data_IF_697346756890
#
_entry.id   IF_697346756890
#
_cell.length_a   1.000
_cell.length_b   1.000
_cell.length_c   1.000
_cell.angle_alpha   90.00
_cell.angle_beta   90.00
_cell.angle_gamma   90.00
#
_symmetry.space_group_name_H-M   'P 1'
#
loop_
_entity.id
_entity.type
_entity.pdbx_description
1 polymer ?
#
# COMPACT_ATOMS: atom_id res chain seq x y z
N UNK A 1 2.47 26.61 19.06
CA UNK A 1 2.95 25.29 18.83
C UNK A 1 3.42 24.77 18.02
N UNK A 2 4.57 24.30 17.64
CA UNK A 2 4.97 23.36 16.32
C UNK A 2 4.23 22.23 16.98
N UNK A 3 3.44 21.51 15.58
CA UNK A 3 3.05 20.03 15.82
C UNK A 3 4.51 19.04 15.71
N UNK A 4 4.31 18.30 16.91
CA UNK A 4 4.96 17.10 16.80
C UNK A 4 5.31 16.24 15.86
N UNK A 5 6.33 15.89 15.31
CA UNK A 5 5.87 14.65 14.06
C UNK A 5 5.25 13.53 14.65
N UNK A 6 5.32 12.75 15.32
CA UNK A 6 4.23 11.84 15.98
C UNK A 6 2.86 12.66 15.61
N UNK A 7 2.17 13.77 15.64
CA UNK A 7 1.01 13.75 15.60
C UNK A 7 0.60 14.24 14.29
N UNK A 8 1.50 14.76 13.45
CA UNK A 8 1.45 14.87 11.78
C UNK A 8 1.18 13.41 11.33
N UNK A 9 2.33 12.23 12.04
CA UNK A 9 2.04 11.39 11.10
C UNK A 9 0.79 10.32 11.78
N UNK A 10 -0.09 10.48 12.76
CA UNK A 10 -1.65 9.96 13.32
C UNK A 10 -2.60 10.88 12.29
N UNK A 11 -2.39 12.15 11.84
CA UNK A 11 -3.20 12.28 11.23
C UNK A 11 -3.28 12.11 9.51
N UNK A 12 -2.19 11.27 9.21
CA UNK A 12 -2.09 11.02 8.14
C UNK A 12 -3.68 9.82 7.57
N UNK A 13 -3.80 9.76 6.52
CA UNK A 13 -4.72 8.85 6.07
C UNK A 13 -4.38 7.88 6.24
N UNK A 14 -5.24 6.55 6.44
CA UNK A 14 -4.28 5.24 6.78
C UNK A 14 -3.79 4.58 4.96
N UNK A 15 -4.61 5.26 3.56
CA UNK A 15 -3.20 4.68 2.53
C UNK A 15 -1.82 4.89 2.57
N UNK A 16 -2.16 6.71 3.24
CA UNK A 16 -0.88 6.87 3.25
C UNK A 16 0.28 6.58 4.00
N UNK A 17 -0.84 6.40 5.64
CA UNK A 17 0.44 5.15 6.31
C UNK A 17 0.76 3.88 5.72
N UNK A 18 -0.07 3.40 4.91
CA UNK A 18 0.34 1.62 4.58
C UNK A 18 1.33 2.23 3.43
N UNK A 19 1.68 3.28 2.73
CA UNK A 19 2.25 3.10 1.74
C UNK A 19 4.03 3.92 2.81
N UNK A 20 3.83 4.56 3.54
CA UNK A 20 4.99 5.03 4.18
C UNK A 20 5.45 3.84 5.13
N UNK A 21 4.88 3.31 5.36
CA UNK A 21 5.17 1.52 6.31
C UNK A 21 5.69 0.92 5.36
N UNK A 22 4.95 0.44 4.20
CA UNK A 22 5.49 -0.43 2.96
C UNK A 22 7.25 -0.01 2.63
N UNK A 23 7.25 1.39 1.99
CA UNK A 23 8.20 2.15 1.35
C UNK A 23 9.37 2.35 2.79
N UNK A 24 9.21 2.29 3.94
CA UNK A 24 10.43 2.18 4.61
C UNK A 24 10.46 0.48 5.61
N UNK A 25 9.60 -0.62 4.82
CA UNK A 25 10.06 -1.69 4.74
C UNK A 25 11.09 -2.08 4.02
N UNK A 26 10.45 -1.41 2.46
CA UNK A 26 11.23 -1.95 1.53
C UNK A 26 12.51 -1.27 1.89
N UNK A 27 12.70 -0.19 2.02
CA UNK A 27 14.06 0.46 1.84
C UNK A 27 14.95 -0.34 3.18
N UNK A 28 14.62 -0.45 4.43
CA UNK A 28 15.73 -1.07 5.29
C UNK A 28 15.35 -2.64 4.98
N UNK A 29 14.95 -3.51 3.78
CA UNK A 29 15.27 -4.32 3.83
C UNK A 29 16.30 -5.17 2.89
N UNK A 30 17.09 -3.79 2.24
CA UNK A 30 17.54 -3.97 1.14
C UNK A 30 19.22 -3.83 2.05
N UNK A 31 19.43 -3.72 3.22
CA UNK A 31 20.10 -3.62 3.84
C UNK A 31 20.10 -5.07 5.19
N UNK A 32 19.51 -6.15 4.74
CA UNK A 32 19.11 -7.20 5.47
C UNK A 32 19.30 -8.13 4.10
N UNK A 33 19.78 -9.85 4.81
CA UNK A 33 20.08 -10.72 3.76
C UNK A 33 19.00 -10.95 2.94
N UNK A 34 19.21 -10.60 1.64
CA UNK A 34 18.08 -11.02 0.23
C UNK A 34 18.34 -12.24 -0.17
N UNK A 35 19.55 -12.75 -0.19
CA UNK A 35 19.84 -14.76 -0.78
C UNK A 35 20.69 -14.66 0.09
N UNK A 36 21.41 -16.16 0.48
CA UNK A 36 22.36 -16.85 0.20
C UNK A 36 22.55 -18.26 -0.70
N UNK A 37 24.13 -18.12 -0.66
CA UNK A 37 24.80 -19.59 -1.20
C UNK A 37 25.32 -20.57 -0.29
N UNK A 38 24.51 -21.75 -0.19
CA UNK A 38 25.11 -22.38 0.83
C UNK A 38 25.44 -23.82 1.11
N UNK A 39 26.67 -24.42 0.93
CA UNK A 39 27.15 -25.08 0.42
C UNK A 39 27.10 -26.55 1.29
N UNK A 40 26.73 -28.09 1.25
CA UNK A 40 26.34 -28.93 1.55
C UNK A 40 27.45 -28.94 3.12
N UNK A 41 28.91 -28.17 3.42
CA UNK A 41 29.30 -28.24 5.04
C UNK A 41 28.19 -27.02 5.55
N UNK A 42 27.33 -25.94 5.31
CA UNK A 42 26.99 -24.92 5.41
C UNK A 42 27.70 -23.76 5.57
N UNK A 43 28.77 -23.60 4.47
CA UNK A 43 29.31 -22.71 4.93
C UNK A 43 29.17 -22.42 3.51
N UNK A 44 29.02 -20.41 2.69
CA UNK A 44 28.42 -20.31 2.17
C UNK A 44 28.45 -18.48 2.19
N UNK A 45 28.41 -17.97 1.28
CA UNK A 45 27.95 -16.22 1.18
C UNK A 45 26.47 -16.12 0.94
N UNK A 46 26.38 -14.88 2.36
CA UNK A 46 25.46 -14.62 2.28
C UNK A 46 24.95 -12.65 1.91
N UNK A 47 24.51 -12.83 0.64
CA UNK A 47 24.28 -11.40 -0.04
C UNK A 47 23.16 -10.58 0.76
N UNK A 48 23.62 -9.10 0.79
CA UNK A 48 22.48 -8.33 0.64
C UNK A 48 21.85 -7.58 -0.44
N UNK A 49 20.91 -6.31 -0.32
CA UNK A 49 20.12 -6.34 -1.73
C UNK A 49 21.00 -5.36 -2.30
N UNK A 50 21.98 -4.61 -1.38
CA UNK A 50 22.79 -3.59 -2.10
C UNK A 50 25.00 -4.26 -2.26
N UNK A 51 24.62 -5.14 -2.27
CA UNK A 51 25.87 -6.51 -2.26
C UNK A 51 25.28 -7.52 -3.31
N UNK A 52 26.75 -8.24 -3.80
CA UNK A 52 26.62 -9.71 -4.44
C UNK A 52 26.41 -9.07 -5.90
N UNK A 53 25.95 -10.24 -6.87
CA UNK A 53 26.16 -10.20 -8.18
C UNK A 53 24.90 -9.56 -8.47
N UNK A 54 23.84 -9.33 -7.72
CA UNK A 54 22.55 -8.76 -8.28
C UNK A 54 22.39 -7.28 -7.48
N UNK A 55 23.63 -6.36 -6.96
CA UNK A 55 23.45 -5.14 -6.31
C UNK A 55 23.04 -4.44 -7.08
N UNK A 56 23.45 -4.30 -9.19
CA UNK A 56 22.23 -3.37 -9.55
C UNK A 56 20.70 -3.47 -9.36
N UNK A 57 20.33 -4.67 -9.26
CA UNK A 57 18.74 -4.59 -9.00
C UNK A 57 18.33 -3.96 -7.63
N UNK A 58 19.00 -4.27 -6.87
CA UNK A 58 19.41 -3.71 -5.39
C UNK A 58 19.38 -2.29 -5.09
N UNK A 59 19.88 -1.74 -5.99
CA UNK A 59 20.24 -0.15 -6.04
C UNK A 59 19.40 0.64 -6.45
N UNK A 60 18.38 -0.13 -7.86
CA UNK A 60 17.16 0.58 -8.41
C UNK A 60 16.25 0.43 -7.28
N UNK A 61 15.71 -0.67 -6.50
CA UNK A 61 14.74 -1.21 -5.87
C UNK A 61 14.81 -0.08 -4.35
N UNK A 62 16.13 0.09 -4.09
CA UNK A 62 16.16 0.87 -3.12
C UNK A 62 15.89 2.72 -3.72
N UNK A 63 16.64 3.00 -5.45
CA UNK A 63 16.01 4.06 -5.43
C UNK A 63 14.56 4.23 -5.54
N UNK A 64 13.66 3.45 -5.98
CA UNK A 64 12.42 3.29 -5.77
C UNK A 64 11.86 3.31 -4.59
N UNK A 65 12.36 2.42 -3.52
CA UNK A 65 11.20 2.49 -2.11
C UNK A 65 12.07 4.21 -1.69
N UNK A 66 13.73 4.64 -1.49
CA UNK A 66 13.78 5.97 -1.34
C UNK A 66 12.99 7.43 -2.04
N UNK A 67 12.03 7.03 -3.39
CA UNK A 67 11.16 7.88 -4.01
C UNK A 67 9.92 7.87 -3.02
N UNK A 68 9.64 6.21 -2.86
CA UNK A 68 7.86 6.43 -2.36
C UNK A 68 8.38 7.15 -0.67
N UNK A 69 9.48 6.94 0.14
CA UNK A 69 9.80 7.49 1.00
C UNK A 69 9.91 9.17 1.13
N UNK A 70 10.35 9.76 -0.09
CA UNK A 70 10.56 11.07 0.25
C UNK A 70 8.82 11.66 -0.49
N UNK A 71 7.66 11.15 -1.03
CA UNK A 71 6.89 11.15 -1.58
C UNK A 71 6.12 11.39 -0.31
N UNK A 72 6.24 10.37 0.59
CA UNK A 72 5.21 10.60 2.01
C UNK A 72 5.25 11.01 3.13
N UNK A 73 6.73 11.55 2.70
CA UNK A 73 7.76 12.66 4.20
C UNK A 73 6.94 14.08 3.73
N UNK A 74 7.08 14.58 2.12
CA UNK A 74 6.38 15.86 1.91
C UNK A 74 4.98 15.90 1.80
N UNK A 75 4.19 14.67 2.37
CA UNK A 75 2.99 14.57 2.95
C UNK A 75 3.20 15.17 4.59
N UNK A 76 3.62 14.08 4.93
CA UNK A 76 3.58 14.12 6.51
C UNK A 76 4.16 15.74 6.82
N UNK A 77 5.34 16.61 5.75
CA UNK A 77 5.76 17.62 6.48
C UNK A 77 4.63 19.33 6.35
N UNK A 78 3.61 19.06 5.04
CA UNK A 78 2.90 19.49 4.49
C UNK A 78 3.96 20.26 3.42
N UNK A 79 4.43 19.68 2.85
CA UNK A 79 5.08 20.50 1.91
C UNK A 79 4.94 20.09 0.52
N UNK A 80 4.42 21.49 -0.33
CA UNK A 80 3.92 21.49 -1.88
C UNK A 80 4.89 20.28 -2.73
N UNK A 81 4.01 19.37 -3.30
CA UNK A 81 4.87 18.11 -3.72
C UNK A 81 5.42 18.62 -5.34
N UNK A 82 6.67 18.68 -5.66
CA UNK A 82 7.04 19.64 -6.74
C UNK A 82 5.59 18.72 -7.84
N UNK A 83 5.69 19.80 -8.87
CA UNK A 83 4.65 19.65 -9.80
C UNK A 83 5.29 18.42 -10.58
N UNK A 84 4.86 17.31 -10.28
CA UNK A 84 5.09 16.09 -10.58
C UNK A 84 4.10 15.92 -12.15
N UNK A 85 4.32 15.43 -13.73
CA UNK A 85 3.67 14.97 -14.62
C UNK A 85 2.07 14.00 -14.23
N UNK A 86 2.82 13.32 -13.50
CA UNK A 86 1.60 11.94 -12.94
C UNK A 86 0.99 12.19 -11.52
N UNK A 87 -0.09 11.81 -11.28
CA UNK A 87 -0.48 11.96 -9.91
C UNK A 87 0.24 11.01 -8.94
N UNK A 88 0.24 11.47 -7.37
CA UNK A 88 1.05 11.12 -6.54
C UNK A 88 0.66 9.40 -5.98
N UNK A 89 -0.47 9.42 -6.24
CA UNK A 89 -1.76 7.84 -6.33
C UNK A 89 -0.51 6.93 -7.56
N UNK A 90 -0.86 7.57 -8.37
CA UNK A 90 0.25 6.43 -9.13
C UNK A 90 1.34 6.40 -9.14
N UNK A 91 2.11 7.13 -8.82
CA UNK A 91 3.70 7.39 -8.29
C UNK A 91 3.98 6.48 -7.77
N UNK A 92 3.32 6.31 -6.56
CA UNK A 92 3.10 5.24 -5.47
C UNK A 92 2.93 3.96 -6.01
N UNK A 93 1.83 3.53 -7.37
CA UNK A 93 1.57 2.32 -7.81
C UNK A 93 2.63 2.13 -8.31
N UNK A 94 3.00 2.71 -9.48
CA UNK A 94 4.22 2.64 -10.03
C UNK A 94 5.54 2.22 -9.86
N UNK A 95 6.05 2.84 -8.30
CA UNK A 95 7.06 2.70 -7.62
C UNK A 95 7.17 1.42 -6.57
N UNK A 96 5.79 1.05 -6.73
CA UNK A 96 5.85 -0.43 -5.70
C UNK A 96 5.75 -1.66 -6.99
N UNK A 97 4.92 -1.34 -8.01
CA UNK A 97 4.95 -2.48 -9.03
C UNK A 97 6.47 -2.46 -9.79
N UNK A 98 7.07 -1.37 -9.75
CA UNK A 98 8.36 -1.33 -10.13
C UNK A 98 8.86 -2.09 -9.40
N UNK A 99 8.79 -2.14 -8.45
CA UNK A 99 9.79 -2.92 -6.85
C UNK A 99 9.15 -4.24 -6.72
N UNK A 100 8.27 -4.11 -6.94
CA UNK A 100 8.05 -5.95 -7.25
C UNK A 100 8.39 -6.58 -8.75
N UNK A 101 8.44 -6.21 -9.26
CA UNK A 101 8.65 -6.54 -10.82
C UNK A 101 10.45 -6.36 -10.67
N UNK A 102 11.28 -5.76 -10.48
CA UNK A 102 12.79 -5.78 -9.92
C UNK A 102 13.07 -6.88 -8.80
N UNK A 103 11.87 -7.40 -8.06
CA UNK A 103 12.11 -8.41 -7.51
C UNK A 103 11.64 -9.90 -8.07
N UNK A 104 11.26 -10.45 -8.81
CA UNK A 104 10.80 -11.32 -9.74
C UNK A 104 12.05 -11.24 -10.64
N UNK A 105 12.54 -10.76 -11.07
CA UNK A 105 13.82 -10.59 -11.93
C UNK A 105 14.94 -11.33 -11.44
N UNK A 106 15.14 -10.37 -9.92
CA UNK A 106 16.13 -11.50 -8.74
C UNK A 106 15.79 -12.68 -8.70
N UNK A 107 14.57 -12.84 -8.28
CA UNK A 107 14.18 -14.33 -7.89
C UNK A 107 15.00 -15.21 -9.23
N UNK A 108 14.07 -14.99 -10.36
CA UNK A 108 14.40 -15.43 -11.57
C UNK A 108 15.76 -15.77 -12.20
N UNK A 109 16.66 -14.57 -11.85
CA UNK A 109 17.95 -14.86 -12.11
C UNK A 109 18.58 -15.79 -10.77
N UNK A 110 18.60 -15.03 -9.67
CA UNK A 110 19.35 -15.83 -8.65
C UNK A 110 18.76 -17.40 -8.76
N UNK A 111 17.47 -17.74 -8.32
CA UNK A 111 16.91 -19.15 -8.51
C UNK A 111 17.11 -20.34 -9.68
N UNK A 112 17.68 -19.60 -10.75
CA UNK A 112 17.80 -20.41 -12.22
C UNK A 112 19.17 -21.16 -12.00
N UNK A 113 18.71 -22.41 -12.36
CA UNK A 113 19.54 -23.62 -12.13
C UNK A 113 21.46 -23.18 -12.28
N UNK A 114 21.06 -22.82 -13.47
CA UNK A 114 22.68 -22.50 -14.33
C UNK A 114 23.10 -20.92 -13.48
N UNK A 115 22.64 -20.71 -12.74
CA UNK A 115 22.99 -19.54 -12.06
C UNK A 115 23.89 -19.62 -10.84
N UNK A 116 25.25 -19.46 -10.80
CA UNK A 116 26.48 -20.47 -9.69
C UNK A 116 26.80 -21.36 -10.11
N UNK A 117 27.53 -22.43 -8.91
CA UNK A 117 28.06 -23.31 -8.86
C UNK A 117 26.77 -24.08 -8.71
N UNK A 118 26.24 -25.38 -9.28
CA UNK A 118 24.91 -26.58 -8.87
C UNK A 118 25.20 -27.34 -7.71
N UNK A 119 26.73 -27.18 -6.91
CA UNK A 119 26.78 -27.41 -5.61
C UNK A 119 26.31 -27.22 -4.57
N UNK A 120 25.56 -25.61 -4.38
CA UNK A 120 25.08 -25.14 -3.43
C UNK A 120 23.47 -24.51 -3.45
N UNK A 121 23.11 -25.05 -2.09
CA UNK A 121 21.32 -24.64 -1.43
C UNK A 121 21.34 -23.51 -1.51
N UNK A 122 20.53 -22.74 -2.60
CA UNK A 122 19.88 -21.52 -2.42
C UNK A 122 18.97 -21.09 -1.59
N UNK A 123 19.40 -20.17 -0.86
CA UNK A 123 18.58 -20.01 0.09
C UNK A 123 18.05 -18.20 0.18
N UNK A 124 16.58 -18.35 0.33
CA UNK A 124 16.01 -16.63 0.31
C UNK A 124 15.99 -16.16 1.68
N UNK A 125 16.58 -14.90 1.61
CA UNK A 125 17.10 -14.51 2.84
C UNK A 125 15.67 -13.43 3.41
N UNK A 126 15.83 -13.26 4.72
CA UNK A 126 14.68 -12.41 5.53
C UNK A 126 14.20 -11.13 4.58
N UNK A 127 15.55 -10.20 4.41
CA UNK A 127 15.53 -9.02 3.65
C UNK A 127 14.70 -9.29 2.17
N UNK A 128 14.87 -10.41 1.39
CA UNK A 128 14.21 -10.38 0.39
C UNK A 128 12.56 -10.96 0.54
N UNK A 129 12.36 -11.29 1.15
CA UNK A 129 10.66 -11.68 2.47
C UNK A 129 10.19 -10.34 2.74
N UNK A 130 10.94 -9.43 3.25
CA UNK A 130 10.75 -8.02 3.73
C UNK A 130 10.50 -7.11 2.88
N UNK A 131 11.45 -7.27 1.39
CA UNK A 131 11.55 -6.70 0.02
C UNK A 131 9.92 -6.64 -0.28
N UNK A 132 9.45 -7.60 -0.74
CA UNK A 132 8.29 -8.05 -1.08
C UNK A 132 6.95 -7.90 -0.60
N UNK A 133 6.91 -7.91 0.81
CA UNK A 133 6.36 -7.02 1.60
C UNK A 133 5.71 -5.74 1.94
N UNK A 134 6.88 -5.08 2.09
CA UNK A 134 7.10 -3.77 1.64
C UNK A 134 6.69 -2.77 0.30
N UNK A 135 6.89 -3.63 -1.04
CA UNK A 135 6.37 -3.03 -2.02
C UNK A 135 5.09 -3.49 -2.23
N UNK A 136 4.73 -4.87 -2.08
CA UNK A 136 2.67 -5.26 -1.93
C UNK A 136 2.40 -3.72 -1.10
N UNK A 137 2.92 -3.62 -0.02
CA UNK A 137 2.37 -2.35 1.02
C UNK A 137 2.22 -0.75 0.22
N UNK A 138 3.11 -0.65 -0.31
CA UNK A 138 3.15 0.49 -1.65
C UNK A 138 2.10 0.66 -2.34
N UNK A 139 2.29 -0.59 -3.15
CA UNK A 139 1.04 -0.55 -3.81
C UNK A 139 -0.68 -0.62 -3.39
N UNK A 140 -0.78 -1.16 -2.63
CA UNK A 140 -1.93 -1.06 -1.94
C UNK A 140 -2.32 -0.15 -1.62
N UNK A 141 -1.57 0.43 -0.83
CA UNK A 141 -1.40 2.02 -0.53
C UNK A 141 -1.74 2.79 -1.60
N UNK A 142 -1.31 2.99 -2.62
CA UNK A 142 -1.71 3.75 -3.57
C UNK A 142 -2.88 3.71 -3.96
N UNK A 143 -3.31 1.81 -4.58
CA UNK A 143 -4.25 1.72 -4.70
C UNK A 143 -5.72 2.29 -3.73
N UNK A 144 -5.36 2.08 -2.67
CA UNK A 144 -6.45 2.72 -2.06
C UNK A 144 -6.49 3.97 -1.78
N UNK A 145 -5.32 4.85 -2.24
CA UNK A 145 -5.55 6.48 -2.25
C UNK A 145 -5.83 6.76 -3.56
N UNK A 146 -6.24 5.88 -4.34
CA UNK A 146 -6.73 6.28 -5.72
C UNK A 146 -8.46 6.02 -5.61
N UNK A 147 -8.73 5.12 -5.00
CA UNK A 147 -10.02 4.37 -4.83
C UNK A 147 -10.82 5.48 -4.16
N UNK A 148 -10.02 6.69 -3.24
CA UNK A 148 -10.90 7.19 -2.02
C UNK A 148 -11.49 6.47 -1.47
N UNK A 149 -11.41 4.96 -0.95
CA UNK A 149 -12.03 4.09 0.31
C UNK A 149 -11.45 4.69 1.12
N UNK A 150 -11.78 5.96 1.85
CA UNK A 150 -11.19 6.66 3.15
C UNK A 150 -12.23 5.07 4.19
N UNK A 151 -11.25 4.62 4.51
CA UNK A 151 -12.02 4.03 6.03
C UNK A 151 -11.57 4.60 6.77
N UNK A 152 -12.22 5.41 7.44
CA UNK A 152 -12.71 5.93 8.50
C UNK A 152 -12.26 5.20 9.85
N UNK A 153 -11.38 4.48 10.59
CA UNK A 153 -11.34 4.18 11.79
C UNK A 153 -11.34 5.37 12.58
N UNK A 154 -12.37 5.24 13.26
CA UNK A 154 -12.82 6.40 14.56
C UNK A 154 -12.18 5.84 15.44
N UNK A 155 -10.60 6.43 16.40
CA UNK A 155 -10.02 5.78 17.12
C UNK A 155 -10.79 5.97 18.60
N UNK A 156 -12.51 5.73 18.44
CA UNK A 156 -12.90 5.34 19.64
C UNK A 156 -13.84 4.00 19.61
N UNK A 157 -13.50 2.98 18.36
CA UNK A 157 -14.44 1.94 18.46
C UNK A 157 -15.40 2.01 17.98
N UNK A 158 -16.14 3.26 17.83
CA UNK A 158 -17.76 2.79 17.27
C UNK A 158 -17.32 2.85 15.70
N UNK A 159 -17.90 1.89 15.40
CA UNK A 159 -18.59 1.44 13.60
C UNK A 159 -19.99 2.25 13.48
N UNK A 160 -19.46 3.58 12.95
CA UNK A 160 -20.58 4.15 12.28
C UNK A 160 -20.97 3.06 11.41
N UNK A 161 -22.03 1.95 11.24
CA UNK A 161 -22.72 1.61 10.17
C UNK A 161 -23.19 2.57 9.24
N UNK A 162 -22.41 2.39 8.04
CA UNK A 162 -23.04 2.99 6.71
C UNK A 162 -24.68 1.81 6.15
N UNK A 163 -25.19 2.72 7.25
CA UNK A 163 -26.64 2.28 7.04
C UNK A 163 -27.05 3.22 6.12
N UNK A 164 -27.09 3.10 4.23
CA UNK A 164 -27.37 4.25 3.36
C UNK A 164 -29.15 4.24 4.27
N UNK A 165 -29.28 4.92 4.54
CA UNK A 165 -30.54 5.51 5.21
C UNK A 165 -31.10 6.31 4.13
N UNK A 166 -31.97 5.04 3.11
CA UNK A 166 -32.61 5.62 1.78
C UNK A 166 -33.71 6.63 2.88
N UNK A 167 -33.80 8.16 1.82
CA UNK A 167 -34.15 9.34 2.40
C UNK A 167 -35.66 8.84 2.85
N UNK A 168 -36.06 8.91 3.68
CA UNK A 168 -37.35 9.07 4.46
C UNK A 168 -38.72 9.92 3.44
N UNK A 169 -38.15 10.40 1.92
CA UNK A 169 -39.46 10.94 1.29
C UNK A 169 -40.25 9.97 0.67
N UNK A 170 -39.77 8.26 0.55
CA UNK A 170 -40.67 7.20 0.11
C UNK A 170 -41.90 7.05 1.35
N UNK A 171 -41.67 7.48 2.60
CA UNK A 171 -42.81 7.10 3.29
C UNK A 171 -43.60 8.02 3.26
N UNK A 172 -43.18 9.10 2.91
CA UNK A 172 -43.99 10.60 3.17
C UNK A 172 -45.07 10.36 1.45
N UNK A 173 -44.36 9.87 0.58
CA UNK A 173 -44.84 10.00 -0.60
C UNK A 173 -46.47 8.36 -0.64
N UNK A 174 -45.89 7.68 -0.04
CA UNK A 174 -47.46 6.76 0.51
C UNK A 174 -48.14 6.51 1.57
N UNK A 175 -47.79 8.25 2.33
CA UNK A 175 -48.82 7.95 2.87
C UNK A 175 -49.48 9.62 3.00
N UNK A 176 -49.19 9.91 1.89
CA UNK A 176 -50.45 10.88 1.06
C UNK A 176 -50.89 10.58 0.04
N UNK A 177 -50.47 9.42 -0.87
CA UNK A 177 -51.44 8.30 -1.82
C UNK A 177 -52.78 7.95 -1.46
N UNK A 178 -52.27 7.16 0.50
CA UNK A 178 -53.27 6.21 0.48
C UNK A 178 -54.40 7.38 1.16
N UNK A 179 -54.06 8.51 1.46
CA UNK A 179 -54.94 9.24 2.49
C UNK A 179 -55.84 10.00 0.89
N UNK A 180 -55.27 10.41 -0.19
CA UNK A 180 -56.26 10.47 -1.72
C UNK A 180 -56.95 9.29 -2.38
N UNK A 181 -56.55 8.39 -1.56
CA UNK A 181 -57.40 7.29 -1.88
C UNK A 181 -58.84 7.38 -1.38
N UNK A 182 -58.69 7.42 -0.06
CA UNK A 182 -59.61 7.08 0.86
C UNK A 182 -60.79 8.38 1.05
N UNK A 183 -60.00 9.79 0.26
CA UNK A 183 -61.09 10.60 0.26
C UNK A 183 -61.75 10.34 -1.01
N UNK A 184 -61.21 10.15 -1.81
CA UNK A 184 -62.17 9.54 -3.17
C UNK A 184 -62.85 8.40 -3.20
N UNK A 185 -63.22 7.39 -2.15
CA UNK A 185 -63.74 6.98 -2.11
C UNK A 185 -64.76 7.21 -1.19
N UNK A 186 -64.99 8.12 0.04
CA UNK A 186 -65.75 8.48 0.53
C UNK A 186 -67.05 9.43 -0.21
N UNK A 187 -66.30 10.57 -0.93
CA UNK A 187 -67.29 11.25 -2.11
C UNK A 187 -67.78 10.94 -3.15
N UNK A 188 -67.46 9.44 -3.48
CA UNK A 188 -67.96 8.64 -4.42
C UNK A 188 -69.69 8.02 -4.04
N UNK A 189 -69.38 7.83 -2.52
CA UNK A 189 -70.60 7.32 -1.78
C UNK A 189 -71.46 8.45 -0.90
N UNK A 190 -71.38 9.39 -1.67
CA UNK A 190 -72.67 10.13 -0.99
C UNK A 190 -73.22 11.11 -2.50
#
# INVERSE_FOLDING_TARGET
MTETFTEKLKKLSLPLKLTGIGAFVAFVSVFLPWYSDIDKFKTGDTFLGVNGPLYLIGFLFLGLATFSLVLVMHNVFGKKIPKMPIEEEYAYMFSGAGSLFLLLIACSIYFHSKFGVNITLKQAGIGMIMAFVGASLVVLGGYLKKNKKTVSFDTEGKLEHLINARPQQSLRDISEATVEEVKVNIESKN
#
